data_IF_819662616305
#
_entry.id   IF_819662616305
#
_cell.length_a   1.000
_cell.length_b   1.000
_cell.length_c   1.000
_cell.angle_alpha   90.00
_cell.angle_beta   90.00
_cell.angle_gamma   90.00
#
_symmetry.space_group_name_H-M   'P 1'
#
loop_
_entity.id
_entity.type
_entity.pdbx_description
1 polymer ?
#
# COMPACT_ATOMS: atom_id res chain seq x y z
N UNK A 1 2.14 15.29 -8.64
CA UNK A 1 0.46 14.26 -7.93
C UNK A 1 0.52 13.16 -8.93
N UNK A 2 0.65 12.01 -8.61
CA UNK A 2 -0.65 10.72 -9.21
C UNK A 2 -1.19 10.08 -7.67
N UNK A 3 -1.67 9.69 -9.26
CA UNK A 3 -3.22 8.35 -7.56
C UNK A 3 -2.62 6.71 -8.37
N UNK A 4 -2.56 6.16 -7.20
CA UNK A 4 -2.12 4.61 -7.08
C UNK A 4 -3.29 3.62 -6.29
N UNK A 5 -3.52 2.58 -6.94
CA UNK A 5 -4.63 2.01 -6.42
C UNK A 5 -3.77 0.60 -5.85
N UNK A 6 -4.57 0.20 -4.45
CA UNK A 6 -3.50 -0.51 -3.44
C UNK A 6 -5.05 -1.38 -2.81
N UNK A 7 -5.21 -2.92 -3.10
CA UNK A 7 -5.65 -3.15 -2.42
C UNK A 7 -4.94 -4.09 -0.92
N UNK A 8 -5.61 -3.91 0.24
CA UNK A 8 -5.32 -4.32 1.05
C UNK A 8 -5.88 -5.53 1.65
N UNK A 9 -5.66 -6.51 1.57
CA UNK A 9 -5.78 -7.71 2.16
C UNK A 9 -5.62 -8.28 3.70
N UNK A 10 -6.57 -8.62 4.52
CA UNK A 10 -6.14 -9.07 6.08
C UNK A 10 -5.48 -10.26 6.33
N UNK A 11 -4.73 -10.07 7.31
CA UNK A 11 -4.05 -11.34 7.68
C UNK A 11 -3.91 -11.52 8.95
N UNK A 12 -2.95 -12.44 9.76
CA UNK A 12 -3.10 -12.41 11.16
C UNK A 12 -2.72 -11.38 11.93
N UNK A 13 -1.87 -10.17 11.54
CA UNK A 13 -0.78 -9.23 12.44
C UNK A 13 -1.40 -7.89 11.81
N UNK A 14 -2.31 -8.06 10.92
CA UNK A 14 -2.82 -6.62 9.98
C UNK A 14 -3.33 -6.47 8.71
N UNK A 15 -2.70 -5.63 7.81
CA UNK A 15 -3.02 -5.91 6.30
C UNK A 15 -1.82 -6.08 4.96
N UNK A 16 -1.46 -6.92 4.11
CA UNK A 16 -0.83 -6.91 3.21
C UNK A 16 -1.54 -5.86 2.24
N UNK A 17 -0.66 -5.52 1.34
CA UNK A 17 -0.94 -4.31 0.38
C UNK A 17 -0.11 -4.60 -0.76
N UNK A 18 -1.08 -4.86 -1.84
CA UNK A 18 -0.80 -5.23 -3.23
C UNK A 18 -1.04 -4.49 -4.17
N UNK A 19 -0.49 -3.98 -5.04
CA UNK A 19 -0.26 -2.79 -6.22
C UNK A 19 0.02 -3.67 -7.65
N UNK A 20 -0.93 -3.50 -8.71
CA UNK A 20 -0.61 -4.53 -9.57
C UNK A 20 -0.26 -6.08 -9.94
N UNK A 21 -1.30 -6.84 -8.69
CA UNK A 21 -1.06 -8.38 -8.77
C UNK A 21 0.79 -8.68 -7.63
N UNK A 22 1.21 -7.27 -7.46
CA UNK A 22 2.62 -7.79 -6.91
C UNK A 22 2.42 -7.27 -5.43
N UNK A 23 2.81 -8.09 -4.55
CA UNK A 23 3.12 -7.68 -2.67
C UNK A 23 4.03 -6.50 -2.77
N UNK A 24 3.95 -5.31 -2.39
CA UNK A 24 4.68 -4.51 -2.11
C UNK A 24 5.30 -4.39 -0.72
N UNK A 25 4.11 -4.42 0.18
CA UNK A 25 4.44 -4.28 1.85
C UNK A 25 3.26 -4.57 2.59
N UNK A 26 3.45 -4.22 4.45
CA UNK A 26 2.34 -4.37 4.81
C UNK A 26 2.09 -3.69 5.98
N UNK A 27 0.96 -3.57 6.35
CA UNK A 27 0.55 -2.36 7.62
C UNK A 27 -0.26 -3.13 8.55
N UNK A 28 -0.25 -2.29 10.11
CA UNK A 28 -0.79 -2.74 11.31
C UNK A 28 -2.03 -2.56 10.85
N UNK A 29 -2.37 -1.12 10.56
CA UNK A 29 -3.77 -0.47 10.19
C UNK A 29 -3.60 -0.47 8.62
N UNK A 30 -5.23 0.18 8.02
CA UNK A 30 -5.42 0.61 6.99
C UNK A 30 -5.18 2.10 7.24
N UNK A 31 -4.96 3.26 8.48
CA UNK A 31 -4.75 4.33 8.88
C UNK A 31 -3.35 4.52 8.28
N UNK A 32 -2.57 3.54 8.62
CA UNK A 32 -0.74 3.08 8.08
C UNK A 32 -0.54 3.02 6.73
N UNK A 33 -1.35 1.93 5.98
CA UNK A 33 -1.34 1.51 4.68
C UNK A 33 -0.69 2.74 3.58
N UNK A 34 -1.85 4.08 3.35
CA UNK A 34 -0.55 4.86 2.92
C UNK A 34 0.14 4.76 2.98
N UNK A 35 0.98 5.28 4.18
CA UNK A 35 2.42 5.76 4.53
C UNK A 35 3.13 5.00 4.29
N UNK A 36 3.12 4.03 4.28
CA UNK A 36 4.10 2.37 4.11
C UNK A 36 4.06 2.32 2.61
N UNK A 37 2.85 2.73 1.74
CA UNK A 37 3.22 2.01 0.41
C UNK A 37 3.90 3.69 -0.10
N UNK A 38 3.99 4.81 0.09
CA UNK A 38 4.94 5.79 0.10
C UNK A 38 6.73 5.28 0.36
N UNK A 39 6.59 4.78 1.55
CA UNK A 39 7.93 4.65 1.75
C UNK A 39 8.83 3.62 1.18
N UNK A 40 7.73 2.50 0.63
CA UNK A 40 8.12 1.07 -0.37
C UNK A 40 8.63 2.07 -1.43
N UNK A 41 7.40 3.11 -2.38
CA UNK A 41 7.77 3.44 -3.15
C UNK A 41 8.93 4.27 -3.31
N UNK A 42 9.24 5.20 -2.35
CA UNK A 42 10.85 5.22 -1.97
C UNK A 42 11.82 5.09 -1.78
N UNK A 43 11.58 3.58 -1.72
CA UNK A 43 13.09 2.54 -1.11
C UNK A 43 13.03 2.07 -2.55
N UNK A 44 11.90 1.79 -3.43
CA UNK A 44 12.31 1.44 -4.92
C UNK A 44 12.79 2.40 -6.14
N UNK A 45 11.65 3.13 -5.80
CA UNK A 45 12.01 4.72 -6.86
C UNK A 45 12.60 5.74 -6.49
N UNK A 46 13.63 5.73 -5.51
CA UNK A 46 14.19 7.22 -4.68
C UNK A 46 14.42 8.08 -5.73
N UNK A 47 14.22 8.23 -7.07
CA UNK A 47 14.85 9.33 -7.68
C UNK A 47 13.45 10.03 -8.27
N UNK A 48 11.89 9.53 -7.66
CA UNK A 48 11.11 10.11 -7.75
C UNK A 48 10.58 10.09 -6.77
N UNK A 49 9.71 11.62 -6.25
CA UNK A 49 9.24 12.10 -5.17
C UNK A 49 8.14 11.31 -5.20
N UNK A 50 7.50 10.85 -3.81
CA UNK A 50 5.64 10.43 -3.54
C UNK A 50 5.11 11.00 -2.96
N UNK A 51 6.28 11.99 -2.10
CA UNK A 51 5.62 12.68 -1.13
C UNK A 51 3.68 13.12 -1.24
N UNK A 52 3.32 13.59 -2.89
CA UNK A 52 2.25 14.56 -2.63
C UNK A 52 1.42 13.50 -3.85
N UNK A 53 1.65 11.91 -3.47
CA UNK A 53 0.98 10.79 -4.13
C UNK A 53 -0.21 10.42 -3.71
N UNK A 54 -1.50 10.23 -4.11
CA UNK A 54 -2.84 10.05 -3.48
C UNK A 54 -2.67 8.09 -3.79
N UNK A 55 -2.53 7.50 -2.05
CA UNK A 55 -2.60 6.62 -2.47
C UNK A 55 -3.88 6.00 -1.92
N UNK A 56 -4.59 5.24 -2.92
CA UNK A 56 -6.20 4.76 -2.69
C UNK A 56 -6.16 3.43 -2.38
N UNK A 57 -6.20 3.49 -1.00
CA UNK A 57 -6.08 1.81 0.01
C UNK A 57 -7.74 1.05 -0.32
N UNK A 58 -7.94 0.50 -1.12
CA UNK A 58 -9.20 -0.35 -0.84
C UNK A 58 -9.08 -2.02 0.06
N UNK A 59 -10.01 -1.91 1.08
CA UNK A 59 -9.61 -2.92 1.93
C UNK A 59 -10.94 -4.07 0.91
N UNK A 60 -10.06 -5.46 1.04
CA UNK A 60 -10.47 -6.28 0.44
C UNK A 60 -11.17 -7.75 1.73
N UNK A 61 -12.32 -8.28 1.71
CA UNK A 61 -12.43 -9.45 2.58
C UNK A 61 -11.35 -10.82 2.26
N UNK A 62 -10.87 -11.07 2.50
CA UNK A 62 -10.22 -12.53 2.20
C UNK A 62 -11.48 -13.67 2.10
N UNK A 63 -11.87 -14.14 0.63
CA UNK A 63 -12.90 -15.26 1.14
C UNK A 63 -12.11 -16.68 2.00
N UNK A 64 -12.79 -16.59 2.75
CA UNK A 64 -11.97 -17.68 4.13
C UNK A 64 -12.13 -19.08 3.33
#
# INVERSE_FOLDING_TARGET
MSTVSVTATRWELGWELWMNDDHVTQSRTLADAAQQVRDYLDTEHGEIDHSDWTINVVAVDQPS
#
